data_IF_988081299150
#
_entry.id   IF_988081299150
#
_cell.length_a   1.000
_cell.length_b   1.000
_cell.length_c   1.000
_cell.angle_alpha   90.00
_cell.angle_beta   90.00
_cell.angle_gamma   90.00
#
_symmetry.space_group_name_H-M   'P 1'
#
loop_
_entity.id
_entity.type
_entity.pdbx_description
1 polymer ?
#
# COMPACT_ATOMS: atom_id res chain seq x y z
N UNK A 1 7.07 14.56 14.68
CA UNK A 1 7.28 13.63 13.88
C UNK A 1 6.26 13.50 12.70
N UNK A 2 6.15 13.31 11.58
CA UNK A 2 4.75 13.35 10.94
C UNK A 2 4.37 11.67 10.97
N UNK A 3 3.02 12.03 10.84
CA UNK A 3 2.05 10.43 10.97
C UNK A 3 1.77 9.90 9.84
N UNK A 4 2.12 8.80 9.13
CA UNK A 4 1.70 8.32 8.45
C UNK A 4 1.16 7.12 8.24
N UNK A 5 -0.22 6.57 8.10
CA UNK A 5 -1.17 5.37 8.14
C UNK A 5 -0.68 4.18 6.88
N UNK A 6 -0.37 3.24 7.28
CA UNK A 6 -0.06 2.60 6.53
C UNK A 6 -1.12 1.28 6.68
N UNK A 7 -1.89 0.57 5.66
CA UNK A 7 -2.79 -0.51 5.79
C UNK A 7 -2.02 -1.71 5.33
N UNK A 8 -2.52 -2.63 5.28
CA UNK A 8 -2.38 -4.03 5.90
C UNK A 8 -0.69 -4.40 6.27
N UNK A 9 -0.61 -3.21 7.16
CA UNK A 9 1.07 -3.21 7.83
C UNK A 9 1.80 -4.20 8.97
N UNK A 10 0.95 -5.09 8.93
CA UNK A 10 1.03 -6.73 10.10
C UNK A 10 2.42 -7.02 9.66
N UNK A 11 2.35 -7.45 8.52
CA UNK A 11 4.15 -8.33 7.61
C UNK A 11 3.90 -7.71 6.54
N UNK A 12 5.04 -8.76 5.60
CA UNK A 12 5.21 -8.61 4.37
C UNK A 12 4.97 -7.04 4.08
N UNK A 13 4.80 -6.68 2.95
CA UNK A 13 5.38 -5.57 2.12
C UNK A 13 4.85 -4.47 3.06
N UNK A 14 3.84 -4.15 3.50
CA UNK A 14 3.11 -3.36 4.48
C UNK A 14 4.14 -3.30 5.67
N UNK A 15 4.79 -3.96 6.03
CA UNK A 15 5.35 -3.86 7.44
C UNK A 15 6.75 -3.43 7.24
N UNK A 16 7.32 -3.86 5.81
CA UNK A 16 8.63 -3.77 5.77
C UNK A 16 8.62 -1.91 5.08
N UNK A 17 7.63 -1.43 4.44
CA UNK A 17 7.14 -0.44 4.04
C UNK A 17 7.45 0.85 5.13
N UNK A 18 6.06 0.11 6.62
CA UNK A 18 6.74 0.82 8.27
C UNK A 18 7.85 1.23 8.69
N UNK A 19 8.49 0.16 8.36
CA UNK A 19 10.04 0.24 9.18
C UNK A 19 10.77 1.08 8.60
N UNK A 20 10.89 0.79 7.06
CA UNK A 20 11.30 2.38 6.27
C UNK A 20 11.37 3.17 6.28
N UNK A 21 9.89 4.06 6.06
CA UNK A 21 9.19 4.81 6.86
C UNK A 21 9.44 5.85 8.41
N UNK A 22 10.16 4.76 9.44
CA UNK A 22 10.42 5.01 10.61
C UNK A 22 11.92 5.07 10.63
N UNK A 23 12.49 4.29 9.85
CA UNK A 23 14.02 4.64 10.01
C UNK A 23 14.45 6.17 8.74
N UNK A 24 12.89 6.63 8.12
CA UNK A 24 13.12 8.16 7.37
C UNK A 24 12.46 9.20 8.52
N UNK A 25 12.32 8.62 9.93
CA UNK A 25 12.03 9.80 10.45
C UNK A 25 10.43 9.94 10.58
N UNK A 26 9.31 9.23 10.02
CA UNK A 26 8.21 9.34 10.61
C UNK A 26 7.80 8.48 11.38
N UNK A 27 6.43 8.68 11.90
CA UNK A 27 5.56 7.90 12.82
C UNK A 27 4.76 6.62 11.92
N UNK A 28 4.81 5.18 11.93
CA UNK A 28 4.07 4.59 11.47
C UNK A 28 2.75 4.17 12.43
N UNK A 29 1.73 4.10 11.74
CA UNK A 29 0.15 3.72 11.70
C UNK A 29 -0.26 2.53 10.91
N UNK A 30 0.10 1.80 11.73
CA UNK A 30 -0.35 0.32 11.18
C UNK A 30 -1.77 -0.12 11.08
N UNK A 31 -2.69 0.00 9.83
CA UNK A 31 -3.73 -0.67 9.96
C UNK A 31 -4.23 -1.97 9.73
N UNK A 32 -4.33 -3.53 10.48
CA UNK A 32 -4.72 -4.32 10.04
C UNK A 32 -5.70 -5.30 11.00
N UNK A 33 -6.33 -6.15 10.48
CA UNK A 33 -7.40 -7.04 11.15
C UNK A 33 -6.83 -7.67 12.63
N UNK A 34 -5.34 -8.32 12.45
CA UNK A 34 -5.12 -8.43 13.88
C UNK A 34 -3.52 -8.84 13.88
N UNK A 35 -2.97 -8.65 15.30
CA UNK A 35 -1.16 -8.62 15.41
C UNK A 35 -0.51 -10.04 14.63
N UNK A 36 0.32 -9.71 13.91
CA UNK A 36 1.47 -11.11 13.73
C UNK A 36 2.30 -10.87 14.77
N UNK A 37 3.12 -12.72 14.61
CA UNK A 37 4.22 -11.97 15.42
C UNK A 37 5.54 -11.05 14.91
N UNK A 38 5.81 -11.39 13.47
CA UNK A 38 6.43 -10.02 12.75
C UNK A 38 6.49 -8.83 13.23
N UNK A 39 5.31 -8.68 13.27
CA UNK A 39 5.17 -7.31 13.78
C UNK A 39 5.62 -6.96 15.36
N UNK A 40 5.11 -7.75 16.28
CA UNK A 40 5.53 -7.92 17.55
C UNK A 40 7.02 -7.95 18.07
N UNK A 41 7.34 -8.36 16.86
CA UNK A 41 8.97 -8.34 16.94
C UNK A 41 9.77 -7.29 16.50
N UNK A 42 8.89 -6.82 15.34
CA UNK A 42 9.56 -5.37 14.51
C UNK A 42 9.10 -3.91 15.26
N UNK A 43 8.12 -4.13 16.70
CA UNK A 43 7.55 -3.40 17.10
C UNK A 43 8.76 -3.23 18.99
N UNK A 44 9.17 -4.42 19.11
CA UNK A 44 10.18 -4.66 19.79
C UNK A 44 11.39 -4.04 19.56
N UNK A 45 12.15 -4.19 18.20
CA UNK A 45 13.36 -3.38 17.90
C UNK A 45 12.89 -2.10 17.45
N UNK A 46 12.26 -1.83 16.80
CA UNK A 46 12.07 -0.70 16.67
C UNK A 46 11.69 0.45 17.92
N UNK A 47 11.05 -0.33 18.88
CA UNK A 47 11.18 0.89 20.65
C UNK A 47 12.56 0.82 21.02
N UNK A 48 13.74 0.19 20.51
CA UNK A 48 14.82 0.25 20.77
C UNK A 48 15.89 1.60 20.05
N UNK A 49 15.36 1.48 18.81
CA UNK A 49 15.79 2.52 17.90
C UNK A 49 15.06 3.90 17.95
N UNK A 50 14.09 4.05 17.79
CA UNK A 50 12.74 5.37 17.43
C UNK A 50 11.56 4.69 18.10
N UNK A 51 11.90 5.27 19.70
CA UNK A 51 10.45 4.85 20.94
C UNK A 51 9.45 5.44 20.51
N UNK A 52 8.16 4.83 20.29
CA UNK A 52 6.49 5.47 20.32
C UNK A 52 6.63 5.68 18.55
N UNK A 53 7.61 5.17 17.75
CA UNK A 53 7.43 5.33 15.82
C UNK A 53 6.64 4.82 15.50
N UNK A 54 6.18 3.41 16.11
CA UNK A 54 5.36 2.45 15.78
C UNK A 54 4.22 1.92 16.23
N UNK A 55 2.86 2.02 15.77
CA UNK A 55 1.64 2.11 16.41
C UNK A 55 0.82 0.91 15.47
N UNK A 56 0.23 0.27 16.26
CA UNK A 56 -1.12 -0.85 15.58
C UNK A 56 -2.68 -0.27 15.97
N UNK A 57 -2.97 -0.17 14.91
CA UNK A 57 -4.65 -0.07 14.96
C UNK A 57 -5.34 -1.37 14.83
N UNK A 58 -5.88 -2.15 15.05
CA UNK A 58 -6.67 -3.57 14.96
C UNK A 58 -8.13 -2.61 14.28
N UNK A 59 -8.49 -3.16 12.45
CA UNK A 59 -9.36 -2.82 11.87
C UNK A 59 -9.62 -3.74 11.01
N UNK A 60 -10.90 -4.24 10.75
CA UNK A 60 -10.97 -5.04 9.22
C UNK A 60 -11.44 -3.41 8.63
N UNK A 61 -10.69 -3.34 7.26
CA UNK A 61 -11.03 -2.14 5.96
C UNK A 61 -12.14 -2.88 5.29
N UNK A 62 -12.47 -4.22 5.42
CA UNK A 62 -13.59 -4.54 4.62
C UNK A 62 -15.40 -3.57 5.21
N UNK A 63 -14.99 -3.48 6.53
CA UNK A 63 -15.93 -2.72 7.13
C UNK A 63 -16.34 -1.05 7.00
N UNK A 64 -16.38 -0.68 5.70
CA UNK A 64 -16.52 0.19 4.65
C UNK A 64 -17.38 1.27 6.08
N UNK A 65 -18.43 0.67 6.58
CA UNK A 65 -19.18 2.32 6.81
C UNK A 65 -19.05 2.78 8.52
N UNK A 66 -17.40 1.09 8.89
CA UNK A 66 -16.92 2.39 9.86
C UNK A 66 -15.40 2.84 9.91
N UNK A 67 -14.98 2.88 8.49
CA UNK A 67 -13.92 3.39 8.14
C UNK A 67 -14.26 5.35 8.81
N UNK A 68 -15.00 5.81 8.65
CA UNK A 68 -15.33 7.42 9.01
C UNK A 68 -14.93 7.53 10.37
N UNK A 69 -15.24 6.09 11.30
CA UNK A 69 -14.78 6.40 12.58
C UNK A 69 -13.38 5.79 13.13
N UNK A 70 -13.34 5.57 12.08
CA UNK A 70 -11.57 5.05 12.42
C UNK A 70 -10.99 6.04 12.02
N UNK A 71 -11.03 7.06 11.41
CA UNK A 71 -10.14 8.28 10.46
C UNK A 71 -10.10 9.02 11.26
N UNK A 72 -11.56 9.11 12.58
CA UNK A 72 -11.66 10.16 13.77
C UNK A 72 -11.07 10.09 14.39
N UNK A 73 -11.08 8.51 14.83
CA UNK A 73 -10.53 7.74 16.06
C UNK A 73 -8.53 8.45 16.01
N UNK A 74 -7.99 7.58 14.36
CA UNK A 74 -6.88 8.05 14.40
C UNK A 74 -6.69 9.52 14.47
N UNK A 75 -7.05 10.48 13.89
CA UNK A 75 -6.60 12.08 13.94
C UNK A 75 -6.63 12.15 15.29
N UNK A 76 -7.29 11.80 16.16
CA UNK A 76 -7.82 12.36 17.65
C UNK A 76 -6.46 11.81 18.35
N UNK A 77 -6.03 10.64 17.96
CA UNK A 77 -5.07 9.65 19.04
C UNK A 77 -3.42 9.83 18.50
N UNK A 78 -3.50 10.31 17.11
CA UNK A 78 -1.97 10.94 16.40
C UNK A 78 -2.01 12.29 16.05
N UNK A 79 -2.63 13.09 16.33
CA UNK A 79 -2.45 14.45 15.33
C UNK A 79 -3.06 14.29 14.25
N UNK A 80 -2.71 15.52 13.68
CA UNK A 80 -2.69 15.26 11.61
C UNK A 80 -2.13 14.44 10.89
N UNK A 81 -3.01 14.02 10.26
CA UNK A 81 -2.39 12.40 9.43
C UNK A 81 -1.11 13.43 7.99
N UNK A 82 0.36 13.17 7.98
CA UNK A 82 0.78 13.38 6.91
C UNK A 82 0.71 12.42 5.99
N UNK A 83 0.57 11.33 5.84
CA UNK A 83 0.90 10.17 4.55
C UNK A 83 -0.11 9.12 4.81
N UNK A 84 -0.32 8.47 3.99
CA UNK A 84 -1.76 7.76 4.02
C UNK A 84 -0.79 6.34 2.38
N UNK A 85 -0.09 5.37 3.29
CA UNK A 85 -0.02 4.15 2.33
C UNK A 85 -1.02 3.30 2.20
N UNK A 86 -1.59 3.03 0.87
CA UNK A 86 -3.08 2.07 0.75
C UNK A 86 -2.18 1.23 -0.09
N UNK A 87 -2.08 -0.05 0.91
CA UNK A 87 -1.23 -1.22 0.88
C UNK A 87 -2.24 -2.83 0.97
N UNK A 88 -2.68 -1.84 1.99
CA UNK A 88 -4.03 -3.54 2.11
C UNK A 88 -4.70 -3.87 1.02
N UNK A 89 -4.74 -5.13 0.37
CA UNK A 89 -5.39 -5.88 -0.75
C UNK A 89 -4.98 -7.38 -0.33
N UNK A 90 -5.50 -8.07 -0.99
CA UNK A 90 -6.05 -9.52 -1.25
C UNK A 90 -6.14 -10.33 -2.69
N UNK A 91 -5.99 -11.23 -3.23
CA UNK A 91 -5.86 -11.88 -4.63
C UNK A 91 -6.90 -12.82 -4.53
N UNK A 92 -7.70 -13.19 -5.79
CA UNK A 92 -8.29 -14.24 -5.90
C UNK A 92 -7.23 -15.08 -7.24
N UNK A 93 -6.98 -15.84 -6.97
CA UNK A 93 -6.55 -17.13 -7.82
C UNK A 93 -7.63 -18.12 -8.92
N UNK A 94 -7.33 -17.63 -9.96
CA UNK A 94 -8.04 -18.76 -10.52
C UNK A 94 -8.86 -17.97 -12.12
N UNK A 95 -9.09 -18.83 -13.04
CA UNK A 95 -9.98 -17.99 -13.87
C UNK A 95 -11.35 -17.95 -13.72
N UNK A 96 -11.43 -16.33 -13.80
CA UNK A 96 -13.07 -15.55 -13.87
C UNK A 96 -14.25 -16.36 -14.18
N UNK A 97 -14.41 -17.56 -14.81
CA UNK A 97 -15.69 -18.53 -15.41
C UNK A 97 -15.75 -19.84 -14.01
N UNK A 98 -15.10 -19.30 -12.83
CA UNK A 98 -14.60 -20.47 -11.90
C UNK A 98 -14.55 -19.63 -10.21
N UNK A 99 -14.21 -18.26 -10.39
CA UNK A 99 -14.64 -17.30 -9.37
C UNK A 99 -16.13 -17.07 -8.72
N UNK A 100 -16.47 -17.07 -7.89
CA UNK A 100 -17.89 -16.53 -7.03
C UNK A 100 -17.79 -15.25 -7.08
N UNK A 101 -19.19 -14.87 -7.42
CA UNK A 101 -19.86 -13.32 -7.10
C UNK A 101 -19.09 -12.90 -5.99
N UNK A 102 -19.26 -13.51 -4.58
CA UNK A 102 -18.83 -13.48 -3.57
C UNK A 102 -17.52 -12.78 -3.41
N UNK A 103 -16.82 -14.14 -3.81
CA UNK A 103 -14.97 -13.73 -3.74
C UNK A 103 -14.90 -12.34 -4.99
N UNK A 104 -15.48 -11.82 -6.12
CA UNK A 104 -15.06 -10.88 -6.66
C UNK A 104 -15.74 -9.72 -5.94
N UNK A 105 -16.64 -9.66 -4.98
CA UNK A 105 -17.02 -8.36 -4.24
C UNK A 105 -16.90 -8.54 -3.17
N UNK A 106 -15.78 -9.52 -2.64
CA UNK A 106 -14.76 -9.02 -1.79
C UNK A 106 -13.32 -8.43 -2.04
N UNK A 107 -13.08 -8.88 -3.09
CA UNK A 107 -11.66 -8.36 -3.50
C UNK A 107 -12.45 -6.92 -3.99
N UNK A 108 -13.47 -6.20 -4.94
CA UNK A 108 -13.18 -5.34 -5.18
C UNK A 108 -13.69 -4.33 -3.68
N UNK A 109 -14.77 -4.91 -2.70
CA UNK A 109 -14.67 -4.09 -1.10
C UNK A 109 -13.35 -3.08 -1.19
N UNK A 110 -12.24 -4.25 -0.76
CA UNK A 110 -11.26 -4.54 0.38
C UNK A 110 -9.96 -3.37 -0.61
N UNK A 111 -9.88 -3.89 -2.03
CA UNK A 111 -8.75 -3.56 -2.66
C UNK A 111 -8.96 -1.69 -3.88
N UNK A 112 -10.68 -2.02 -3.56
CA UNK A 112 -10.78 -0.63 -4.68
C UNK A 112 -11.89 0.50 -3.34
N UNK A 113 -13.03 -0.22 -2.99
CA UNK A 113 -14.12 1.06 -2.02
C UNK A 113 -13.40 0.76 -1.12
N UNK A 114 -12.05 0.19 0.02
CA UNK A 114 -11.92 0.29 0.91
C UNK A 114 -10.53 1.92 1.16
N UNK A 115 -9.43 1.65 -0.11
CA UNK A 115 -9.05 2.94 0.16
C UNK A 115 -9.55 4.31 -0.29
N UNK A 116 -10.59 4.24 -1.28
CA UNK A 116 -11.16 5.59 -1.65
C UNK A 116 -11.53 5.85 -0.50
N UNK A 117 -12.64 5.18 0.30
CA UNK A 117 -13.53 5.55 1.52
C UNK A 117 -12.37 6.22 2.80
N UNK A 118 -11.53 5.18 3.07
CA UNK A 118 -10.68 5.79 3.44
C UNK A 118 -9.49 7.18 3.33
N UNK A 119 -9.19 7.12 2.08
CA UNK A 119 -8.29 8.74 1.42
C UNK A 119 -9.64 9.58 1.53
N UNK A 120 -10.64 9.35 1.31
CA UNK A 120 -11.64 10.63 1.05
C UNK A 120 -11.75 11.01 2.35
N UNK A 121 -11.66 10.24 4.18
CA UNK A 121 -11.71 10.75 4.97
C UNK A 121 -9.80 11.43 5.23
N UNK A 122 -8.67 10.94 4.98
CA UNK A 122 -7.57 11.16 4.96
C UNK A 122 -7.57 13.03 4.77
N UNK A 123 -8.07 12.69 3.50
CA UNK A 123 -7.71 13.79 2.44
C UNK A 123 -8.01 14.61 3.31
N UNK A 124 -9.66 15.19 3.44
CA UNK A 124 -10.19 16.08 4.45
C UNK A 124 -9.26 16.45 5.60
N UNK A 125 -8.63 15.85 6.31
CA UNK A 125 -7.73 16.19 7.46
C UNK A 125 -6.15 16.26 6.83
N UNK A 126 -5.85 16.14 5.58
CA UNK A 126 -4.65 16.68 5.26
C UNK A 126 -4.64 18.11 4.68
N UNK A 127 -5.86 18.19 4.23
CA UNK A 127 -6.51 19.64 3.34
C UNK A 127 -6.60 20.75 4.67
N UNK A 128 -6.90 20.37 5.73
CA UNK A 128 -6.72 21.26 6.69
C UNK A 128 -5.56 21.35 7.58
N UNK A 129 -4.37 20.17 7.13
CA UNK A 129 -3.13 20.71 7.79
C UNK A 129 -2.05 20.97 6.88
N UNK A 130 -2.43 21.48 6.02
CA UNK A 130 -1.64 22.11 4.60
C UNK A 130 -0.99 21.29 3.89
N UNK A 131 -1.23 20.37 3.72
CA UNK A 131 -0.94 18.86 2.48
C UNK A 131 -0.49 17.69 2.99
N UNK A 132 -0.31 16.91 2.07
CA UNK A 132 0.25 15.49 2.94
C UNK A 132 0.83 14.87 1.54
N UNK A 133 0.71 13.79 1.40
CA UNK A 133 1.08 12.65 0.33
C UNK A 133 0.23 10.95 0.43
N UNK A 134 -0.13 10.72 -0.56
CA UNK A 134 -0.68 9.31 -0.82
C UNK A 134 0.29 8.37 -1.18
N UNK A 135 0.15 7.33 -1.04
CA UNK A 135 1.18 6.06 -1.86
C UNK A 135 0.11 5.43 -2.32
N UNK A 136 -0.86 4.87 -3.12
CA UNK A 136 -0.87 3.64 -3.83
C UNK A 136 -0.63 2.86 -4.07
N UNK A 137 -0.61 1.45 -3.79
CA UNK A 137 0.18 0.11 -3.97
C UNK A 137 -0.40 -0.49 -4.51
N UNK A 138 -0.19 -0.32 -6.15
CA UNK A 138 -1.05 -0.63 -7.64
C UNK A 138 -0.14 -2.54 -7.69
N UNK A 139 0.03 -2.71 -8.88
CA UNK A 139 0.98 -3.72 -9.36
C UNK A 139 0.96 -3.69 -11.00
N UNK A 140 2.15 -4.10 -11.51
CA UNK A 140 2.29 -4.56 -12.65
C UNK A 140 1.09 -5.01 -13.74
N UNK A 141 0.35 -6.49 -13.00
CA UNK A 141 -0.67 -7.22 -13.30
C UNK A 141 -1.87 -6.20 -13.56
N UNK A 142 -1.66 -4.39 -13.05
CA UNK A 142 -2.40 -3.50 -13.42
C UNK A 142 -3.16 -3.39 -15.20
N UNK A 143 -1.47 -3.01 -15.88
CA UNK A 143 -1.54 -2.85 -17.14
C UNK A 143 -0.64 -3.85 -17.91
N UNK A 144 -0.29 -4.92 -17.71
CA UNK A 144 0.60 -6.20 -18.25
C UNK A 144 -0.38 -7.12 -18.48
N UNK A 145 -1.53 -7.50 -17.87
CA UNK A 145 -2.75 -8.30 -17.45
C UNK A 145 -1.79 -9.54 -16.81
N UNK A 146 -2.51 -11.10 -16.28
CA UNK A 146 -1.97 -12.13 -15.85
C UNK A 146 -3.25 -13.10 -16.04
N UNK A 147 -2.66 -14.56 -16.11
CA UNK A 147 -4.08 -15.64 -16.49
C UNK A 147 -4.23 -15.62 -14.98
N UNK A 148 -5.37 -16.13 -14.71
CA UNK A 148 -6.01 -16.10 -13.36
C UNK A 148 -6.38 -14.79 -12.51
N UNK A 149 -5.90 -13.52 -12.97
CA UNK A 149 -6.42 -12.75 -11.72
C UNK A 149 -6.87 -11.57 -12.57
N UNK A 150 -7.58 -11.54 -13.11
CA UNK A 150 -8.68 -10.70 -13.78
C UNK A 150 -8.99 -9.83 -12.85
N UNK A 151 -9.94 -10.05 -11.73
CA UNK A 151 -10.83 -9.45 -10.59
C UNK A 151 -9.55 -8.68 -10.17
N UNK A 152 -8.32 -9.55 -9.91
CA UNK A 152 -7.15 -8.27 -8.81
C UNK A 152 -7.00 -7.51 -9.60
N UNK A 153 -6.19 -7.74 -11.14
CA UNK A 153 -5.86 -6.83 -12.05
C UNK A 153 -6.55 -5.28 -11.89
N UNK A 154 -7.98 -5.35 -12.77
CA UNK A 154 -8.99 -4.56 -12.54
C UNK A 154 -8.92 -3.58 -11.19
N UNK A 155 -9.04 -4.48 -10.23
CA UNK A 155 -8.95 -3.34 -8.39
C UNK A 155 -7.73 -2.90 -8.90
N UNK A 156 -6.50 -3.70 -9.30
CA UNK A 156 -5.27 -2.62 -8.79
C UNK A 156 -5.12 -1.32 -10.29
N UNK A 157 -5.82 -1.77 -11.31
CA UNK A 157 -5.92 -0.91 -12.25
C UNK A 157 -6.59 0.59 -11.93
N UNK A 158 -7.50 0.25 -11.43
CA UNK A 158 -8.73 0.77 -10.45
C UNK A 158 -7.86 2.30 -9.41
N UNK A 159 -6.86 1.94 -8.99
CA UNK A 159 -5.89 2.38 -8.10
C UNK A 159 -5.39 3.45 -8.80
N UNK A 160 -4.80 2.98 -10.18
CA UNK A 160 -3.98 3.82 -10.65
C UNK A 160 -5.26 5.02 -11.47
N UNK A 161 -6.16 5.09 -12.14
CA UNK A 161 -7.08 5.74 -12.50
C UNK A 161 -7.48 6.62 -10.85
N UNK A 162 -7.61 6.14 -10.25
CA UNK A 162 -7.65 6.90 -8.69
C UNK A 162 -6.74 7.83 -8.29
N UNK A 163 -5.04 7.40 -8.56
CA UNK A 163 -4.16 8.31 -8.35
C UNK A 163 -4.28 9.25 -9.37
N UNK A 164 -4.06 9.28 -10.71
CA UNK A 164 -4.22 10.60 -11.39
C UNK A 164 -4.99 11.34 -11.13
N UNK A 165 -6.70 10.85 -10.73
CA UNK A 165 -7.69 11.69 -10.75
C UNK A 165 -7.63 12.52 -9.78
N UNK A 166 -7.08 11.59 -8.35
CA UNK A 166 -6.82 12.62 -7.53
C UNK A 166 -5.96 13.48 -7.14
N UNK A 167 -5.03 12.97 -7.43
CA UNK A 167 -3.24 14.39 -7.84
C UNK A 167 -4.07 15.37 -8.10
N UNK A 168 -5.14 15.47 -9.42
CA UNK A 168 -5.82 16.68 -10.19
C UNK A 168 -6.31 17.19 -9.25
N UNK A 169 -7.58 16.64 -8.54
CA UNK A 169 -8.16 17.33 -7.03
C UNK A 169 -7.89 18.19 -6.12
N UNK A 170 -6.93 17.27 -5.55
CA UNK A 170 -6.36 17.80 -4.49
C UNK A 170 -4.93 18.34 -4.56
N UNK A 171 -4.33 18.81 -5.30
CA UNK A 171 -2.54 19.14 -5.59
C UNK A 171 -2.81 21.22 -5.34
N UNK A 172 -3.59 21.14 -5.50
CA UNK A 172 -4.36 23.14 -4.76
C UNK A 172 -4.15 22.87 -3.72
N UNK A 173 -4.50 22.10 -2.43
CA UNK A 173 -4.27 22.02 -0.98
C UNK A 173 -3.04 21.46 -0.88
N UNK A 174 -1.69 21.26 -1.10
CA UNK A 174 -0.25 20.46 -1.67
C UNK A 174 0.09 19.35 -1.11
N UNK A 175 -1.09 18.58 -1.72
CA UNK A 175 -1.55 17.19 -1.42
C UNK A 175 -0.93 16.30 -2.70
N UNK A 176 0.42 15.29 -2.73
CA UNK A 176 0.91 14.79 -3.94
C UNK A 176 0.26 13.30 -3.43
N UNK A 177 -0.48 12.52 -5.03
CA UNK A 177 -1.00 11.00 -4.90
C UNK A 177 -0.39 11.02 -5.84
N UNK A 178 0.88 9.28 -5.56
CA UNK A 178 0.97 8.89 -6.75
C UNK A 178 0.25 6.79 -6.33
N UNK A 179 0.86 6.19 -7.19
CA UNK A 179 1.04 4.82 -7.14
C UNK A 179 2.25 4.26 -7.44
N UNK A 180 2.84 3.16 -6.70
CA UNK A 180 4.42 2.39 -6.60
C UNK A 180 3.31 0.86 -7.43
N UNK A 181 3.62 0.34 -8.51
CA UNK A 181 3.53 -0.55 -9.08
C UNK A 181 4.21 -1.89 -9.05
N UNK A 182 4.71 -2.31 -8.01
CA UNK A 182 5.36 -3.79 -7.69
C UNK A 182 5.19 -4.73 -8.89
N UNK A 183 6.63 -5.57 -9.39
CA UNK A 183 6.34 -6.68 -9.79
C UNK A 183 5.97 -8.08 -8.55
N UNK A 184 6.69 -9.22 -9.00
CA UNK A 184 6.72 -10.38 -8.15
C UNK A 184 7.54 -10.30 -6.92
N UNK A 185 6.93 -9.25 -5.84
CA UNK A 185 8.04 -9.36 -4.55
C UNK A 185 8.02 -10.76 -3.52
N UNK A 186 8.73 -11.00 -3.21
CA UNK A 186 9.28 -12.15 -2.33
C UNK A 186 8.28 -11.91 -1.08
N UNK A 187 7.51 -12.62 -0.70
CA UNK A 187 6.31 -12.00 0.33
C UNK A 187 5.48 -13.25 0.82
N UNK A 188 4.69 -13.32 1.80
CA UNK A 188 3.71 -14.76 1.98
C UNK A 188 2.95 -14.71 0.98
N UNK A 189 2.41 -13.68 0.28
CA UNK A 189 1.27 -13.81 -1.18
C UNK A 189 2.33 -14.49 -2.32
N UNK A 190 3.55 -14.54 -2.01
CA UNK A 190 3.97 -15.57 -3.41
C UNK A 190 4.72 -16.86 -3.04
N UNK A 191 4.35 -17.10 -1.58
CA UNK A 191 5.26 -18.00 -1.24
C UNK A 191 4.24 -19.93 -1.98
N UNK A 192 3.46 -19.55 -2.28
CA UNK A 192 2.74 -20.38 -2.94
C UNK A 192 3.35 -20.81 -4.36
N UNK A 193 4.27 -19.60 -5.04
CA UNK A 193 4.80 -19.65 -6.34
C UNK A 193 5.94 -21.12 -5.94
N UNK A 194 5.79 -22.42 -6.56
CA UNK A 194 7.31 -23.40 -7.03
C UNK A 194 8.67 -22.44 -7.37
N UNK A 195 9.86 -22.81 -7.10
CA UNK A 195 10.73 -22.96 -7.64
C UNK A 195 11.38 -22.39 -8.72
N UNK A 196 10.67 -23.47 -9.41
CA UNK A 196 10.83 -23.32 -10.64
C UNK A 196 9.96 -21.85 -11.27
N UNK A 197 8.78 -22.13 -10.92
CA UNK A 197 7.94 -20.65 -10.86
C UNK A 197 8.97 -19.08 -11.17
N UNK A 198 9.69 -19.24 -9.49
CA UNK A 198 10.33 -18.04 -9.14
C UNK A 198 11.76 -18.06 -9.84
N UNK A 199 11.95 -18.69 -10.61
CA UNK A 199 13.03 -19.03 -11.59
C UNK A 199 12.87 -18.25 -12.86
N UNK A 200 11.81 -18.96 -12.88
CA UNK A 200 10.74 -17.80 -13.98
C UNK A 200 10.77 -16.91 -14.25
N UNK A 201 10.40 -16.63 -13.33
CA UNK A 201 9.66 -14.56 -13.39
C UNK A 201 10.77 -14.08 -12.85
N UNK A 202 12.05 -14.27 -12.57
CA UNK A 202 13.57 -13.93 -12.28
C UNK A 202 14.17 -13.77 -13.56
N UNK A 203 14.03 -14.91 -14.38
CA UNK A 203 14.25 -15.14 -15.58
C UNK A 203 13.99 -13.87 -17.20
N UNK A 204 12.56 -13.40 -16.59
CA UNK A 204 11.70 -12.91 -17.67
C UNK A 204 12.10 -11.27 -17.26
N UNK A 205 12.66 -11.06 -16.05
CA UNK A 205 12.76 -9.61 -15.33
C UNK A 205 14.45 -9.67 -16.03
N UNK A 206 14.54 -8.09 -16.74
CA UNK A 206 16.06 -7.60 -16.96
C UNK A 206 16.79 -7.79 -16.38
N UNK A 207 16.83 -7.55 -14.81
CA UNK A 207 17.68 -7.58 -13.81
C UNK A 207 18.08 -9.24 -12.99
N UNK A 208 17.41 -9.98 -13.70
CA UNK A 208 17.25 -11.24 -13.61
C UNK A 208 17.33 -11.78 -11.85
N UNK A 209 16.04 -11.01 -11.43
CA UNK A 209 16.12 -11.33 -9.86
C UNK A 209 14.70 -10.48 -9.37
N UNK A 210 14.09 -11.60 -8.74
CA UNK A 210 12.71 -11.30 -7.90
C UNK A 210 12.97 -9.60 -7.25
N UNK A 211 11.97 -8.70 -7.12
CA UNK A 211 11.69 -7.44 -6.40
C UNK A 211 11.75 -7.82 -4.92
N UNK A 212 12.66 -7.36 -4.15
CA UNK A 212 12.43 -7.35 -2.48
C UNK A 212 11.47 -6.42 -2.02
N UNK A 213 11.13 -6.54 -0.62
CA UNK A 213 10.40 -5.93 0.09
C UNK A 213 10.89 -4.37 0.34
N UNK A 214 12.03 -4.49 0.47
CA UNK A 214 12.88 -3.43 0.43
C UNK A 214 12.76 -2.35 -0.65
N UNK A 215 12.94 -2.65 -2.30
CA UNK A 215 13.13 -1.89 -3.45
C UNK A 215 11.72 -1.57 -3.08
N UNK A 216 10.22 -2.05 -2.86
CA UNK A 216 9.28 -1.07 -3.27
C UNK A 216 9.26 0.28 -1.98
N UNK A 217 9.29 -0.30 -0.52
CA UNK A 217 9.76 0.74 0.89
C UNK A 217 10.37 1.20 0.55
N UNK A 218 11.74 1.50 -0.72
CA UNK A 218 12.56 2.61 -1.04
C UNK A 218 11.73 3.50 -1.83
N UNK A 219 11.18 2.76 -2.95
CA UNK A 219 10.31 3.92 -3.62
C UNK A 219 8.88 4.69 -3.02
N UNK A 220 8.12 4.17 -1.90
CA UNK A 220 7.60 4.47 -1.28
C UNK A 220 8.11 5.80 -0.09
N UNK A 221 9.16 5.14 0.75
CA UNK A 221 10.10 6.52 1.31
C UNK A 221 10.38 7.85 0.57
N UNK A 222 10.98 7.49 -0.74
CA UNK A 222 11.05 8.35 -1.76
C UNK A 222 9.73 9.50 -1.78
N UNK A 223 8.46 8.65 -2.13
CA UNK A 223 7.10 9.81 -2.79
C UNK A 223 6.94 10.09 -1.29
N UNK A 224 7.04 9.70 -0.10
CA UNK A 224 6.76 10.12 1.14
C UNK A 224 7.59 11.33 1.72
N UNK A 225 8.93 11.58 1.21
CA UNK A 225 9.64 12.68 1.15
C UNK A 225 9.86 13.92 0.72
N UNK A 226 10.30 14.81 1.46
CA UNK A 226 10.43 16.17 0.49
C UNK A 226 10.93 16.82 -0.72
N UNK A 227 11.92 15.24 -1.42
CA UNK A 227 12.25 15.00 -2.92
C UNK A 227 11.33 14.59 -3.79
N UNK A 228 10.05 14.04 -3.25
CA UNK A 228 9.48 14.32 -4.37
C UNK A 228 7.73 15.69 -4.14
N UNK A 229 8.23 16.82 -3.86
CA UNK A 229 7.50 17.52 -3.86
C UNK A 229 6.93 17.42 -5.24
N UNK A 230 7.45 17.57 -6.15
CA UNK A 230 6.46 17.88 -7.64
C UNK A 230 6.41 16.57 -8.47
N UNK A 231 6.51 15.56 -7.67
CA UNK A 231 5.84 14.58 -8.37
C UNK A 231 4.44 14.19 -7.38
N UNK A 232 3.32 14.12 -8.86
CA UNK A 232 2.06 13.75 -8.44
C UNK A 232 1.81 12.72 -9.85
N UNK A 233 0.93 12.39 -9.36
CA UNK A 233 -0.35 11.51 -10.28
C UNK A 233 0.92 10.43 -11.11
N UNK A 234 1.16 10.16 -10.41
CA UNK A 234 2.52 9.26 -11.56
C UNK A 234 2.48 7.43 -11.18
N UNK A 235 2.99 6.74 -11.88
CA UNK A 235 3.09 5.27 -10.98
C UNK A 235 4.63 5.33 -11.46
N UNK A 236 5.39 4.89 -10.80
CA UNK A 236 6.48 3.99 -10.42
C UNK A 236 5.91 2.01 -10.38
N UNK A 237 6.78 2.05 -11.03
CA UNK A 237 7.07 0.36 -11.97
C UNK A 237 8.42 -0.06 -10.54
N UNK A 238 8.03 -1.08 -9.90
CA UNK A 238 9.26 -1.06 -8.83
C UNK A 238 9.03 -3.01 -9.46
N UNK A 239 9.84 -3.43 -10.39
CA UNK A 239 9.69 -5.00 -11.00
C UNK A 239 10.79 -5.44 -11.59
N UNK A 240 11.63 -4.96 -11.79
CA UNK A 240 13.18 -5.13 -11.58
C UNK A 240 13.42 -5.21 -13.45
N UNK A 241 12.61 -5.01 -13.96
CA UNK A 241 12.50 -4.66 -15.81
C UNK A 241 11.54 -6.13 -16.00
N UNK A 242 10.74 -6.15 -15.20
CA UNK A 242 9.51 -7.70 -15.70
C UNK A 242 9.02 -7.05 -17.19
N UNK A 243 8.39 -5.57 -16.65
CA UNK A 243 7.57 -4.80 -17.80
C UNK A 243 8.34 -3.90 -19.11
N UNK A 244 9.33 -4.01 -18.87
CA UNK A 244 10.67 -3.15 -19.93
C UNK A 244 10.41 -3.85 -21.40
#
# INVERSE_FOLDING_TARGET
>A
MRSVIVTGGSRGLGLGIARKLIASGFRAIVIARKLSEEFVAAKLEVEQTHPGSLHFEAFDLAQIEAIPDLAKKLRKDFGPIYGLVNNAGMSTDGVLAMTSTAQIEQVVRLNTTSPMVLTKHVVRSMMASGGGRIVNIASIVAFTGYSGLSVYAATKASLIGFTRSLAREVGRAGINVNAVAPGFVSTEMTQGLTEENRQQIARRSALKRMVDVEDVANAVDFLMGDGSKNITGTVITVDAGNTA
#
